data_IF_652100278919
#
_entry.id   IF_652100278919
#
_cell.length_a   1.000
_cell.length_b   1.000
_cell.length_c   1.000
_cell.angle_alpha   90.00
_cell.angle_beta   90.00
_cell.angle_gamma   90.00
#
_symmetry.space_group_name_H-M   'P 1'
#
loop_
_entity.id
_entity.type
_entity.pdbx_description
1 polymer ?
#
# COMPACT_ATOMS: atom_id res chain seq x y z
N UNK A 1 13.11 -14.86 -9.32
CA UNK A 1 12.70 -15.67 -8.14
C UNK A 1 13.26 -15.27 -7.47
N UNK A 2 12.78 -14.23 -6.69
CA UNK A 2 13.90 -13.22 -5.59
C UNK A 2 13.58 -14.14 -4.50
N UNK A 3 14.43 -14.82 -3.83
CA UNK A 3 14.79 -15.33 -2.73
C UNK A 3 13.85 -15.31 -1.39
N UNK A 4 13.49 -15.75 -0.85
CA UNK A 4 13.03 -15.38 0.57
C UNK A 4 13.26 -15.21 1.87
N UNK A 5 13.82 -13.93 2.33
CA UNK A 5 14.45 -13.90 3.54
C UNK A 5 14.32 -14.35 4.67
N UNK A 6 15.17 -15.67 4.98
CA UNK A 6 14.82 -16.70 6.23
C UNK A 6 14.96 -15.89 7.68
N UNK A 7 15.22 -14.80 8.00
CA UNK A 7 14.86 -14.04 9.41
C UNK A 7 13.79 -13.57 9.69
N UNK A 8 12.41 -13.70 8.77
CA UNK A 8 11.61 -13.82 9.36
C UNK A 8 10.84 -14.80 9.97
N UNK A 9 11.42 -16.25 9.62
CA UNK A 9 10.72 -17.36 10.53
C UNK A 9 11.41 -17.95 12.36
N UNK A 10 11.92 -16.52 12.25
CA UNK A 10 12.40 -16.99 14.05
C UNK A 10 11.74 -15.62 14.59
N UNK A 11 11.51 -14.71 14.03
CA UNK A 11 10.22 -13.61 14.96
C UNK A 11 8.84 -13.94 15.00
N UNK A 12 8.41 -15.18 14.90
CA UNK A 12 6.82 -15.44 14.93
C UNK A 12 7.14 -16.14 16.62
N UNK A 13 7.47 -16.47 17.02
CA UNK A 13 8.07 -17.42 18.49
C UNK A 13 7.74 -16.78 19.29
N UNK A 14 7.42 -15.76 19.64
CA UNK A 14 7.13 -15.18 21.13
C UNK A 14 5.61 -14.06 21.71
N UNK A 15 4.65 -15.23 21.57
CA UNK A 15 3.90 -15.12 22.20
C UNK A 15 3.23 -16.22 22.91
N UNK A 16 2.41 -16.52 24.08
CA UNK A 16 2.17 -17.60 24.47
C UNK A 16 0.74 -17.58 24.41
N UNK A 17 0.21 -17.86 22.96
CA UNK A 17 -0.94 -18.39 22.69
C UNK A 17 -1.24 -19.20 22.29
N UNK A 18 -2.49 -20.08 22.80
CA UNK A 18 -3.07 -21.14 23.12
C UNK A 18 -3.01 -21.79 21.15
N UNK A 19 -2.50 -22.65 21.20
CA UNK A 19 -2.40 -23.29 19.76
C UNK A 19 -3.81 -23.30 19.42
N UNK A 20 -4.08 -22.17 18.51
CA UNK A 20 -5.73 -22.66 17.77
C UNK A 20 -5.85 -23.31 16.72
N UNK A 21 -6.86 -24.86 16.82
CA UNK A 21 -6.82 -25.76 15.93
C UNK A 21 -6.95 -25.51 14.88
N UNK A 22 -6.09 -25.75 14.31
CA UNK A 22 -6.24 -25.63 11.94
C UNK A 22 -7.07 -26.29 11.72
N UNK A 23 -7.44 -26.06 10.41
CA UNK A 23 -8.89 -26.56 9.86
C UNK A 23 -7.90 -28.16 8.92
N UNK A 24 -6.95 -28.38 8.68
CA UNK A 24 -6.15 -29.54 8.77
C UNK A 24 -6.56 -30.22 9.91
N UNK A 25 -6.63 -29.81 11.20
CA UNK A 25 -6.72 -30.50 12.51
C UNK A 25 -8.19 -31.19 12.62
N UNK A 26 -8.72 -30.16 12.41
CA UNK A 26 -10.33 -30.40 12.07
C UNK A 26 -10.82 -31.46 11.29
N UNK A 27 -9.96 -32.00 9.95
CA UNK A 27 -9.85 -32.81 9.11
C UNK A 27 -9.53 -34.13 9.16
N UNK A 28 -8.33 -34.27 10.16
CA UNK A 28 -7.47 -34.95 10.69
C UNK A 28 -8.31 -36.31 11.39
N UNK A 29 -9.89 -35.70 12.03
CA UNK A 29 -10.16 -36.96 12.68
C UNK A 29 -11.08 -37.57 12.22
N UNK A 30 -11.55 -36.90 10.74
CA UNK A 30 -12.45 -37.17 9.71
C UNK A 30 -14.12 -37.16 10.30
N UNK A 31 -13.75 -36.39 11.29
CA UNK A 31 -15.22 -35.53 11.38
C UNK A 31 -15.19 -34.48 11.23
N UNK A 32 -16.26 -33.60 10.83
CA UNK A 32 -16.25 -32.75 10.44
C UNK A 32 -16.59 -31.34 11.90
N UNK A 33 -16.41 -30.16 11.64
CA UNK A 33 -16.60 -29.51 13.19
C UNK A 33 -17.55 -29.31 13.48
N UNK A 34 -17.70 -29.41 14.80
CA UNK A 34 -19.12 -28.91 15.42
C UNK A 34 -19.10 -27.55 15.49
N UNK A 35 -20.74 -27.18 15.72
CA UNK A 35 -20.80 -25.68 15.20
C UNK A 35 -20.25 -25.10 16.65
N UNK A 36 -19.56 -25.50 17.24
CA UNK A 36 -18.72 -24.35 18.54
C UNK A 36 -17.22 -24.15 18.06
N UNK A 37 -16.92 -25.38 17.52
CA UNK A 37 -15.27 -25.35 17.18
C UNK A 37 -15.45 -24.22 15.80
N UNK A 38 -16.68 -24.23 14.75
CA UNK A 38 -16.71 -23.62 14.04
C UNK A 38 -17.14 -21.81 14.03
N UNK A 39 -17.86 -21.59 15.45
CA UNK A 39 -18.05 -20.55 15.99
C UNK A 39 -16.16 -19.85 16.21
N UNK A 40 -15.85 -20.36 16.71
CA UNK A 40 -14.54 -20.06 17.70
C UNK A 40 -13.54 -19.56 16.28
N UNK A 41 -13.13 -20.62 14.98
CA UNK A 41 -12.23 -20.23 14.06
C UNK A 41 -12.89 -19.32 13.17
N UNK A 42 -13.81 -18.91 13.48
CA UNK A 42 -14.78 -17.28 12.55
C UNK A 42 -14.83 -15.96 13.54
N UNK A 43 -14.81 -16.51 14.44
CA UNK A 43 -13.85 -15.50 15.61
C UNK A 43 -12.70 -14.90 15.77
N UNK A 44 -12.05 -16.04 15.92
CA UNK A 44 -10.57 -15.88 15.62
C UNK A 44 -9.94 -15.37 14.07
N UNK A 45 -10.90 -15.70 13.04
CA UNK A 45 -10.31 -15.00 11.69
C UNK A 45 -10.77 -13.48 11.11
N UNK A 46 -12.10 -13.33 12.02
CA UNK A 46 -12.67 -12.20 12.07
C UNK A 46 -11.98 -11.49 12.72
N UNK A 47 -11.52 -11.61 14.07
CA UNK A 47 -10.35 -11.04 14.71
C UNK A 47 -8.44 -10.14 14.10
N UNK A 48 -8.25 -11.57 13.58
CA UNK A 48 -7.18 -11.63 12.50
C UNK A 48 -7.62 -10.08 11.10
N UNK A 49 -8.38 -10.67 10.61
CA UNK A 49 -8.94 -9.61 9.25
C UNK A 49 -9.02 -7.63 10.00
N UNK A 50 -9.63 -8.02 10.98
CA UNK A 50 -9.71 -6.51 11.98
C UNK A 50 -8.08 -6.24 12.14
N UNK A 51 -7.33 -7.06 12.75
CA UNK A 51 -5.75 -6.55 12.87
C UNK A 51 -5.36 -5.99 11.53
N UNK A 52 -5.73 -6.75 10.33
CA UNK A 52 -4.82 -6.31 9.07
C UNK A 52 -5.96 -4.94 8.69
N UNK A 53 -7.11 -5.06 8.95
CA UNK A 53 -8.02 -3.90 8.12
C UNK A 53 -7.09 -2.24 9.55
N UNK A 54 -7.32 -2.31 10.40
CA UNK A 54 -6.79 -1.44 11.09
C UNK A 54 -4.99 -1.52 10.64
N UNK A 55 -4.14 -2.47 10.39
CA UNK A 55 -3.23 -2.10 9.78
C UNK A 55 -3.26 -0.70 8.91
N UNK A 56 -4.58 -1.11 7.69
CA UNK A 56 -4.14 -0.40 6.66
C UNK A 56 -4.92 1.08 7.16
N UNK A 57 -5.47 0.90 7.85
CA UNK A 57 -6.26 2.86 8.60
C UNK A 57 -5.21 3.84 8.94
N UNK A 58 -4.08 2.80 10.02
CA UNK A 58 -2.83 3.50 10.31
C UNK A 58 -2.24 4.09 9.15
N UNK A 59 -1.52 3.12 8.60
CA UNK A 59 -1.03 3.71 6.86
C UNK A 59 -1.80 4.79 6.24
N UNK A 60 -2.96 4.53 6.22
CA UNK A 60 -3.57 5.36 4.92
C UNK A 60 -3.65 7.17 5.84
N UNK A 61 -3.84 6.81 7.16
CA UNK A 61 -3.67 7.85 8.22
C UNK A 61 -2.49 8.74 7.70
N UNK A 62 -1.36 7.93 7.92
CA UNK A 62 0.22 8.31 7.90
C UNK A 62 0.67 8.95 6.49
N UNK A 63 -0.08 8.59 5.37
CA UNK A 63 -0.07 9.15 4.02
C UNK A 63 -0.66 10.23 3.29
N UNK A 64 -1.96 10.06 4.12
CA UNK A 64 -3.08 11.02 4.14
C UNK A 64 -2.25 12.46 4.87
N UNK A 65 -2.07 12.07 6.29
CA UNK A 65 -0.68 13.23 6.50
C UNK A 65 -0.06 13.57 6.00
N UNK A 66 0.71 13.12 5.54
CA UNK A 66 2.13 13.66 4.46
C UNK A 66 1.24 14.10 3.17
N UNK A 67 0.47 14.02 2.52
CA UNK A 67 -0.38 14.47 1.75
C UNK A 67 -1.18 15.63 1.79
N UNK A 68 -1.22 16.14 2.99
CA UNK A 68 -2.28 17.35 3.30
C UNK A 68 -1.30 18.34 3.69
N UNK A 69 -0.08 17.63 4.34
CA UNK A 69 1.27 18.46 5.14
C UNK A 69 1.89 19.08 3.51
N UNK A 70 1.80 18.52 2.45
CA UNK A 70 2.56 18.64 0.98
C UNK A 70 1.67 19.75 0.94
N UNK A 71 0.14 19.62 0.89
CA UNK A 71 -0.66 20.51 -0.17
C UNK A 71 -0.64 21.84 0.78
N UNK A 72 -0.09 22.22 2.62
CA UNK A 72 -0.15 23.37 2.71
C UNK A 72 0.85 23.84 2.95
N UNK A 73 2.45 23.35 3.11
CA UNK A 73 3.79 23.34 2.80
C UNK A 73 4.21 23.48 1.99
N UNK A 74 4.21 23.22 1.17
CA UNK A 74 4.76 22.72 -0.36
C UNK A 74 4.23 23.41 -1.30
N UNK A 75 4.90 23.98 -2.43
CA UNK A 75 4.08 24.37 -3.49
C UNK A 75 3.67 23.11 -4.36
N UNK A 76 4.29 22.14 -4.13
CA UNK A 76 3.88 20.85 -4.94
C UNK A 76 3.27 19.77 -4.08
N UNK A 77 2.86 18.65 -4.69
CA UNK A 77 2.20 17.45 -4.25
C UNK A 77 2.42 16.12 -4.66
N UNK A 78 3.35 15.50 -4.41
CA UNK A 78 4.04 14.13 -4.44
C UNK A 78 2.26 13.02 -4.86
N UNK A 79 1.63 13.38 -4.24
CA UNK A 79 0.60 12.07 -3.85
C UNK A 79 -0.69 12.37 -4.65
N UNK A 80 -1.43 11.91 -5.55
CA UNK A 80 -2.47 12.37 -6.09
C UNK A 80 -3.54 11.50 -5.47
N UNK A 81 -3.57 10.16 -5.51
CA UNK A 81 -4.37 9.28 -5.21
C UNK A 81 -3.97 8.05 -4.32
N UNK A 82 -4.97 8.03 -3.27
CA UNK A 82 -4.60 7.26 -2.05
C UNK A 82 -5.49 5.98 -2.15
N UNK A 83 -5.41 4.60 -2.25
CA UNK A 83 -6.53 3.78 -2.29
C UNK A 83 -6.13 2.72 -1.14
N UNK A 84 -6.92 1.94 -1.00
CA UNK A 84 -6.64 0.44 -0.08
C UNK A 84 -7.89 -0.78 -0.10
N UNK A 85 -7.27 -1.69 -0.23
CA UNK A 85 -7.68 -3.43 0.12
C UNK A 85 -7.50 -4.21 0.84
N UNK A 86 -8.80 -4.37 1.65
CA UNK A 86 -8.42 -5.90 2.37
C UNK A 86 -8.72 -7.07 1.87
N UNK A 87 -7.99 -7.90 1.79
CA UNK A 87 -7.62 -9.35 0.98
C UNK A 87 -9.45 -9.87 1.46
N UNK A 88 -9.80 -10.46 0.67
CA UNK A 88 -11.55 -11.14 0.92
C UNK A 88 -10.51 -12.93 1.29
N UNK A 89 -11.67 -13.28 2.21
CA UNK A 89 -11.59 -14.42 2.92
C UNK A 89 -11.62 -15.56 1.64
N UNK A 90 -12.33 -15.21 0.76
CA UNK A 90 -11.68 -16.74 -0.74
C UNK A 90 -10.56 -16.01 -1.36
N UNK A 91 -9.99 -15.13 -1.36
CA UNK A 91 -8.53 -14.90 -2.03
C UNK A 91 -7.46 -15.14 -0.89
N UNK A 92 -7.80 -15.01 0.35
CA UNK A 92 -7.06 -15.51 1.03
C UNK A 92 -6.51 -17.28 1.29
N UNK A 93 -8.02 -17.99 0.73
CA UNK A 93 -8.03 -19.34 0.92
C UNK A 93 -7.50 -19.61 -0.27
N UNK A 94 -8.00 -18.94 -1.97
CA UNK A 94 -7.59 -19.15 -3.34
C UNK A 94 -5.48 -19.33 -2.97
N UNK A 95 -4.92 -18.09 -2.12
CA UNK A 95 -4.15 -18.09 -2.12
C UNK A 95 -3.21 -19.10 -1.79
N UNK A 96 -3.54 -19.37 -0.41
CA UNK A 96 -3.07 -20.01 0.62
C UNK A 96 -2.98 -22.00 0.03
N UNK A 97 -4.13 -22.02 -0.71
CA UNK A 97 -4.16 -23.16 -1.29
C UNK A 97 -2.86 -23.31 -2.66
N UNK A 98 -2.90 -22.35 -3.82
CA UNK A 98 -1.95 -21.94 -4.58
C UNK A 98 -0.31 -22.05 -4.48
N UNK A 99 -0.34 -21.60 -3.12
CA UNK A 99 1.40 -21.30 -2.52
C UNK A 99 1.53 -22.63 -1.72
N UNK A 100 0.88 -23.58 -1.56
CA UNK A 100 1.23 -24.33 -0.01
C UNK A 100 1.23 -23.49 1.03
N UNK A 101 0.41 -22.73 1.76
CA UNK A 101 0.64 -22.23 2.75
C UNK A 101 -0.03 -22.61 3.77
N UNK A 102 -0.20 -23.18 4.93
CA UNK A 102 -0.95 -23.70 6.08
C UNK A 102 -1.87 -22.85 6.16
N UNK A 103 -3.58 -23.61 6.33
CA UNK A 103 -4.67 -22.70 6.42
C UNK A 103 -4.73 -22.56 8.40
N UNK A 104 -3.58 -22.15 8.85
CA UNK A 104 -3.49 -21.64 10.25
C UNK A 104 -3.23 -20.28 10.55
N UNK A 105 -3.23 -19.84 11.55
CA UNK A 105 -3.27 -17.86 11.55
C UNK A 105 -1.90 -17.95 12.05
N UNK A 106 -1.08 -18.38 11.55
CA UNK A 106 0.69 -19.00 12.28
C UNK A 106 0.96 -18.82 10.51
N UNK A 107 0.42 -19.94 9.69
CA UNK A 107 1.17 -20.07 8.56
C UNK A 107 0.52 -18.29 7.60
N UNK A 108 -1.00 -18.33 7.52
CA UNK A 108 -1.27 -16.94 7.11
C UNK A 108 -0.35 -15.55 7.36
N UNK A 109 0.11 -15.54 8.46
CA UNK A 109 0.54 -14.24 9.26
C UNK A 109 1.96 -14.30 8.81
N UNK A 110 2.32 -15.42 8.70
CA UNK A 110 4.01 -16.40 8.47
C UNK A 110 4.32 -15.47 6.51
N UNK A 111 3.53 -16.19 5.59
CA UNK A 111 3.47 -16.66 4.50
C UNK A 111 2.95 -15.37 3.40
N UNK A 112 1.80 -15.01 4.43
CA UNK A 112 1.20 -13.91 3.24
C UNK A 112 1.14 -12.33 3.44
N UNK A 113 1.68 -11.73 2.63
CA UNK A 113 2.49 -10.66 3.03
C UNK A 113 1.26 -9.62 2.38
N UNK A 114 0.25 -9.91 1.57
CA UNK A 114 -0.55 -8.82 1.32
C UNK A 114 -1.87 -8.91 1.48
N UNK A 115 -2.23 -8.94 2.27
CA UNK A 115 -3.39 -8.85 3.37
C UNK A 115 -4.12 -7.95 3.24
N UNK A 116 -3.26 -7.34 4.05
CA UNK A 116 -3.71 -5.49 4.34
C UNK A 116 -2.86 -4.89 2.39
N UNK A 117 -3.38 -4.45 2.31
CA UNK A 117 -3.18 -3.49 0.64
C UNK A 117 -3.05 -1.86 0.92
N UNK A 118 -2.46 -1.11 0.59
CA UNK A 118 -2.28 0.19 0.32
C UNK A 118 -1.80 0.50 -1.03
N UNK A 119 -2.74 1.59 -1.87
CA UNK A 119 -1.67 1.93 -3.08
C UNK A 119 -2.02 3.59 -3.11
N UNK A 120 -0.49 4.25 -3.54
CA UNK A 120 -0.22 5.59 -3.59
C UNK A 120 -0.08 5.47 -4.79
N UNK A 121 -0.77 6.52 -5.75
CA UNK A 121 -0.22 7.17 -7.11
C UNK A 121 -0.02 7.81 -6.70
N UNK A 122 1.41 8.27 -7.34
CA UNK A 122 2.36 9.88 -7.89
C UNK A 122 2.06 10.01 -8.70
N UNK A 123 2.33 11.36 -8.78
CA UNK A 123 2.87 12.35 -9.83
C UNK A 123 4.12 11.50 -11.03
N UNK A 124 5.17 11.56 -10.43
CA UNK A 124 6.28 11.20 -11.02
C UNK A 124 6.48 10.38 -10.75
N UNK A 125 8.26 9.45 -11.01
CA UNK A 125 8.87 8.14 -10.76
C UNK A 125 9.98 8.55 -9.41
N UNK A 126 10.35 10.04 -9.76
CA UNK A 126 11.05 10.58 -8.51
C UNK A 126 10.12 10.67 -7.53
N UNK A 127 9.00 11.01 -7.61
CA UNK A 127 7.65 11.58 -6.47
C UNK A 127 7.79 9.95 -5.49
N UNK A 128 7.42 8.48 -6.10
CA UNK A 128 7.54 7.30 -5.74
C UNK A 128 8.66 7.30 -4.21
N UNK A 129 10.10 7.47 -5.34
CA UNK A 129 11.02 7.45 -3.97
C UNK A 129 10.95 8.03 -2.87
N UNK A 130 10.69 9.74 -3.39
CA UNK A 130 10.67 10.81 -2.21
C UNK A 130 9.64 10.05 -0.81
N UNK A 131 8.70 9.63 -1.68
CA UNK A 131 7.26 9.26 -0.72
C UNK A 131 7.86 8.05 -0.11
N UNK A 132 8.35 7.04 -0.52
CA UNK A 132 8.91 5.52 -0.04
C UNK A 132 10.01 6.27 1.31
N UNK A 133 10.50 6.89 1.12
CA UNK A 133 11.71 7.80 2.28
C UNK A 133 11.01 8.46 3.41
N UNK A 134 10.22 9.02 2.96
CA UNK A 134 9.36 9.39 4.02
C UNK A 134 8.20 8.40 4.99
N UNK A 135 7.74 7.69 4.35
CA UNK A 135 7.47 6.45 4.78
C UNK A 135 8.00 5.66 6.01
N UNK A 136 9.34 5.08 5.43
CA UNK A 136 10.18 4.49 5.86
C UNK A 136 11.07 5.32 7.07
N UNK A 137 10.96 6.57 7.18
CA UNK A 137 11.15 7.31 7.81
C UNK A 137 10.63 7.59 9.51
N UNK A 138 9.25 7.50 8.85
CA UNK A 138 8.60 7.30 10.42
C UNK A 138 9.05 6.43 11.49
N UNK A 139 9.35 6.37 12.59
CA UNK A 139 10.09 5.86 13.57
C UNK A 139 9.16 4.92 14.21
N UNK A 140 7.91 4.89 13.72
CA UNK A 140 6.53 3.21 14.12
C UNK A 140 6.53 2.38 12.41
N UNK A 141 7.54 2.76 12.05
CA UNK A 141 6.89 1.70 10.82
C UNK A 141 8.98 1.43 10.43
N UNK A 142 8.18 -0.26 10.59
CA UNK A 142 9.62 -1.39 9.73
C UNK A 142 9.46 -1.24 8.66
N UNK A 143 10.24 -0.89 7.58
CA UNK A 143 11.03 -1.60 6.28
C UNK A 143 11.23 -3.32 6.49
N UNK A 144 9.71 -4.24 6.08
CA UNK A 144 10.34 -5.78 6.12
C UNK A 144 11.03 -5.94 4.79
N UNK A 145 10.40 -5.71 3.32
CA UNK A 145 10.84 -6.33 2.43
C UNK A 145 10.91 -5.09 1.33
N UNK A 146 11.52 -4.67 0.58
CA UNK A 146 11.69 -4.18 -0.78
C UNK A 146 11.31 -4.35 -1.74
N UNK A 147 10.26 -4.53 -2.73
CA UNK A 147 10.52 -5.01 -4.57
C UNK A 147 10.43 -3.98 -5.38
N UNK A 148 11.72 -3.24 -5.84
CA UNK A 148 11.66 -2.67 -6.88
C UNK A 148 11.41 -2.44 -8.41
N UNK A 149 10.54 -2.93 -8.63
CA UNK A 149 9.80 -3.18 -10.30
C UNK A 149 9.85 -2.33 -11.49
N UNK A 150 10.31 -1.10 -10.59
CA UNK A 150 10.45 0.32 -11.45
C UNK A 150 12.09 0.08 -12.45
N UNK A 151 12.82 -0.16 -11.14
CA UNK A 151 14.47 -0.06 -11.81
C UNK A 151 14.90 -1.71 -12.15
N UNK A 152 13.44 -2.36 -11.95
CA UNK A 152 13.66 -4.26 -12.38
C UNK A 152 12.20 -4.63 -12.62
N UNK A 153 11.52 -4.21 -14.25
CA UNK A 153 10.29 -4.17 -14.35
C UNK A 153 10.14 -5.90 -14.69
N UNK A 154 8.99 -6.26 -14.61
CA UNK A 154 8.73 -7.67 -14.70
C UNK A 154 8.50 -7.82 -16.21
N UNK A 155 8.69 -9.11 -16.95
CA UNK A 155 8.64 -9.24 -18.43
C UNK A 155 7.78 -9.41 -18.78
N UNK A 156 6.39 -8.61 -18.26
CA UNK A 156 5.06 -8.50 -18.39
C UNK A 156 5.54 -7.10 -18.92
N UNK A 157 5.83 -6.34 -18.81
CA UNK A 157 6.29 -5.12 -18.14
C UNK A 157 5.72 -4.21 -17.08
N UNK A 158 5.36 -5.04 -16.27
CA UNK A 158 4.68 -4.35 -14.78
C UNK A 158 6.23 -3.48 -14.37
N UNK A 159 5.43 -2.29 -14.00
CA UNK A 159 6.51 -1.34 -13.09
C UNK A 159 5.71 -1.17 -11.48
N UNK A 160 6.27 -0.98 -10.57
CA UNK A 160 6.04 -0.60 -9.14
C UNK A 160 6.86 -0.78 -8.01
N UNK A 161 6.90 0.15 -7.30
CA UNK A 161 7.51 0.40 -5.78
C UNK A 161 7.01 -0.81 -4.99
N UNK A 162 7.09 -2.27 -4.32
CA UNK A 162 6.57 -2.68 -3.32
C UNK A 162 7.20 -2.30 -2.01
N UNK A 163 6.47 -1.42 -1.03
CA UNK A 163 7.17 -2.12 0.13
C UNK A 163 6.32 -2.84 1.18
N UNK A 164 6.89 -3.96 1.85
CA UNK A 164 6.18 -4.76 2.95
C UNK A 164 6.72 -4.03 4.38
N UNK A 165 5.86 -3.65 5.01
CA UNK A 165 5.99 -2.43 6.40
C UNK A 165 5.16 -3.43 7.30
N UNK A 166 5.89 -3.41 8.54
CA UNK A 166 5.55 -4.01 9.96
C UNK A 166 4.99 -2.78 10.42
N UNK A 167 3.84 -2.87 10.58
CA UNK A 167 3.36 -1.11 11.44
C UNK A 167 2.47 -2.05 12.45
N UNK A 168 2.63 -1.08 14.29
CA UNK A 168 2.14 -1.76 15.36
C UNK A 168 0.83 -1.40 15.38
N UNK A 169 -0.51 -2.41 15.65
CA UNK A 169 -2.19 -1.66 15.85
C UNK A 169 -2.66 -1.90 17.50
N UNK A 170 -2.56 -0.98 17.50
CA UNK A 170 -3.17 -1.21 19.61
C UNK A 170 -4.78 -1.54 19.39
N UNK A 171 -4.85 -2.99 19.91
CA UNK A 171 -6.17 -3.23 20.32
C UNK A 171 -6.07 -3.07 21.64
N UNK A 172 -7.70 -3.91 22.06
CA UNK A 172 -8.13 -3.31 23.47
C UNK A 172 -7.50 -4.05 24.30
N UNK A 173 -6.71 -5.18 24.03
CA UNK A 173 -6.16 -6.44 24.44
C UNK A 173 -4.81 -6.42 24.53
N UNK A 174 -4.40 -6.37 23.30
CA UNK A 174 -2.62 -5.97 23.25
C UNK A 174 -2.29 -5.28 22.09
N UNK A 175 -0.86 -5.05 21.55
CA UNK A 175 -0.43 -4.71 20.66
C UNK A 175 -0.02 -5.96 19.17
N UNK A 176 -0.45 -5.93 18.46
CA UNK A 176 -0.26 -6.43 17.14
C UNK A 176 -0.03 -6.20 16.36
N UNK A 177 1.45 -6.53 15.50
CA UNK A 177 2.46 -6.11 14.23
C UNK A 177 2.07 -6.80 13.49
N UNK A 178 1.14 -5.59 12.19
CA UNK A 178 0.63 -6.25 11.08
C UNK A 178 1.65 -5.83 10.04
N UNK A 179 1.61 -6.73 9.07
CA UNK A 179 2.10 -6.65 7.78
C UNK A 179 0.89 -6.06 6.77
N UNK A 180 1.56 -4.70 6.04
CA UNK A 180 0.88 -3.91 5.13
C UNK A 180 1.76 -3.81 3.87
N UNK A 181 1.32 -4.24 2.52
CA UNK A 181 1.77 -4.43 0.98
C UNK A 181 1.36 -2.69 0.75
N UNK A 182 2.61 -1.91 0.56
CA UNK A 182 2.33 -0.64 -0.15
C UNK A 182 2.93 -0.60 -1.41
N UNK A 183 1.81 -0.21 -2.09
CA UNK A 183 2.16 -0.51 -3.19
C UNK A 183 2.12 0.96 -4.19
N UNK A 184 3.51 2.11 -4.59
CA UNK A 184 3.38 2.99 -5.00
C UNK A 184 3.73 2.86 -6.73
N UNK A 185 3.43 4.12 -7.46
CA UNK A 185 3.35 4.23 -9.26
C UNK A 185 2.56 5.20 -9.43
N UNK A 186 3.18 5.72 -10.52
CA UNK A 186 2.52 6.95 -11.13
C UNK A 186 1.63 6.20 -11.25
N UNK A 187 0.76 7.74 -11.76
CA UNK A 187 -1.09 7.53 -12.59
C UNK A 187 -0.78 6.44 -14.05
N UNK A 188 0.21 6.11 -14.96
CA UNK A 188 0.23 5.01 -15.69
C UNK A 188 0.66 4.28 -15.48
N UNK A 189 1.46 4.31 -14.92
CA UNK A 189 1.73 2.25 -14.11
C UNK A 189 0.30 1.82 -13.80
N UNK A 190 -0.15 2.18 -12.61
CA UNK A 190 -1.73 2.15 -12.47
C UNK A 190 -2.88 1.72 -13.41
N UNK A 191 -2.79 2.76 -14.09
CA UNK A 191 -3.69 2.55 -14.65
C UNK A 191 -3.83 1.11 -15.80
N UNK A 192 -2.00 0.90 -16.43
CA UNK A 192 -1.40 -0.32 -16.86
C UNK A 192 -1.65 -1.89 -16.18
N UNK A 193 -1.47 -1.72 -14.69
CA UNK A 193 -1.68 -2.73 -13.97
C UNK A 193 -3.00 -3.09 -14.08
N UNK A 194 -4.03 -2.04 -13.80
CA UNK A 194 -5.28 -1.81 -13.44
C UNK A 194 -6.15 -3.01 -14.72
N UNK A 195 -5.89 -2.34 -16.24
CA UNK A 195 -6.12 -3.29 -17.26
C UNK A 195 -5.18 -5.07 -17.31
N UNK A 196 -4.07 -4.71 -17.04
CA UNK A 196 -3.14 -6.02 -17.12
C UNK A 196 -4.53 -6.77 -15.81
N UNK A 197 -4.29 -6.78 -14.98
CA UNK A 197 -4.92 -7.47 -13.79
C UNK A 197 -6.45 -7.62 -14.45
N UNK A 198 -7.07 -6.55 -14.36
CA UNK A 198 -8.42 -7.20 -15.34
C UNK A 198 -8.39 -7.94 -16.25
N UNK A 199 -7.84 -7.90 -17.28
CA UNK A 199 -7.62 -9.34 -18.46
C UNK A 199 -6.97 -10.33 -17.30
N UNK A 200 -6.28 -10.55 -16.89
CA UNK A 200 -5.36 -11.99 -16.18
C UNK A 200 -6.73 -12.39 -15.52
N UNK A 201 -7.39 -11.75 -14.68
CA UNK A 201 -8.57 -12.23 -13.72
C UNK A 201 -9.97 -12.96 -14.77
N UNK A 202 -10.39 -11.86 -15.84
CA UNK A 202 -11.05 -12.23 -16.91
C UNK A 202 -10.68 -14.23 -17.62
N UNK A 203 -9.29 -13.89 -18.03
CA UNK A 203 -9.11 -15.03 -18.85
C UNK A 203 -8.00 -16.42 -18.82
N UNK A 204 -7.79 -15.83 -16.92
CA UNK A 204 -6.79 -17.12 -16.16
C UNK A 204 -5.81 -17.17 -16.66
N UNK A 205 -4.85 -18.36 -17.11
CA UNK A 205 -3.93 -18.05 -17.62
C UNK A 205 -3.30 -18.38 -19.06
N UNK A 206 -4.17 -18.35 -19.66
CA UNK A 206 -4.63 -18.24 -21.05
C UNK A 206 -5.21 -17.01 -22.19
N UNK A 207 -4.03 -16.13 -21.44
CA UNK A 207 -4.19 -14.94 -22.07
C UNK A 207 -3.38 -15.01 -23.81
N UNK A 208 -4.25 -14.84 -24.42
CA UNK A 208 -2.84 -14.60 -25.91
C UNK A 208 -1.82 -14.01 -25.98
N UNK A 209 -0.67 -14.52 -26.84
CA UNK A 209 0.43 -13.98 -26.81
C UNK A 209 0.07 -12.29 -27.54
N UNK A 210 -0.54 -12.17 -28.82
CA UNK A 210 -0.87 -10.76 -29.53
C UNK A 210 -1.75 -9.64 -28.05
N UNK A 211 -2.38 -10.63 -26.97
CA UNK A 211 -2.90 -9.48 -25.76
C UNK A 211 -1.14 -8.95 -25.19
N UNK A 212 -0.90 -10.18 -24.87
CA UNK A 212 0.40 -10.01 -24.09
C UNK A 212 1.81 -8.54 -24.71
N UNK A 213 1.73 -9.12 -25.68
CA UNK A 213 2.87 -8.26 -26.95
C UNK A 213 2.18 -6.73 -26.49
N UNK A 214 1.00 -6.35 -26.94
CA UNK A 214 0.22 -5.42 -26.73
C UNK A 214 -0.02 -4.47 -25.49
N UNK A 215 -0.01 -5.27 -24.49
CA UNK A 215 0.28 -4.87 -23.09
C UNK A 215 1.89 -4.92 -22.75
N UNK A 216 2.72 -5.38 -23.21
CA UNK A 216 4.25 -4.88 -22.85
C UNK A 216 4.24 -3.42 -23.34
N UNK A 217 3.78 -3.15 -25.16
CA UNK A 217 4.42 -2.52 -25.49
C UNK A 217 3.50 -1.06 -24.70
N UNK A 218 2.55 -1.36 -24.47
CA UNK A 218 1.58 -0.29 -23.95
C UNK A 218 2.32 0.55 -22.46
N UNK A 219 2.87 -0.92 -21.77
CA UNK A 219 3.60 -0.20 -20.53
C UNK A 219 4.99 -0.12 -21.27
N UNK A 220 5.85 -0.06 -22.13
CA UNK A 220 7.05 0.89 -22.97
C UNK A 220 6.37 2.10 -23.25
N UNK A 221 5.24 2.73 -23.83
CA UNK A 221 4.70 3.88 -24.02
C UNK A 221 4.11 4.61 -22.30
N UNK A 222 3.59 4.13 -22.00
CA UNK A 222 3.44 4.67 -20.75
C UNK A 222 4.35 5.28 -19.44
N UNK A 223 5.98 4.49 -20.15
CA UNK A 223 7.19 4.93 -19.53
C UNK A 223 7.63 5.98 -19.68
N UNK A 224 7.74 6.06 -21.41
CA UNK A 224 8.15 7.02 -22.06
C UNK A 224 7.55 8.21 -22.12
N UNK A 225 5.88 8.47 -21.49
CA UNK A 225 5.40 9.55 -21.62
C UNK A 225 5.59 9.79 -19.83
N UNK A 226 5.63 9.03 -19.14
CA UNK A 226 5.97 9.69 -17.21
C UNK A 226 7.25 10.39 -17.52
N UNK A 227 8.04 9.53 -18.57
CA UNK A 227 9.86 10.37 -18.19
C UNK A 227 9.41 11.67 -19.12
N UNK A 228 8.95 11.90 -20.27
CA UNK A 228 9.13 12.94 -20.54
C UNK A 228 8.13 14.15 -20.26
N UNK A 229 6.89 13.49 -19.49
CA UNK A 229 6.14 14.41 -18.65
C UNK A 229 7.01 15.23 -17.28
N UNK A 230 7.88 14.08 -16.95
CA UNK A 230 8.59 14.22 -15.55
C UNK A 230 9.52 15.44 -15.75
N UNK A 231 10.01 15.27 -16.87
CA UNK A 231 11.33 16.34 -17.80
C UNK A 231 10.75 17.50 -18.29
N UNK A 232 9.65 17.69 -18.21
CA UNK A 232 8.75 18.79 -18.79
C UNK A 232 8.66 19.58 -17.56
N UNK A 233 8.40 18.68 -16.42
CA UNK A 233 7.92 19.26 -15.63
C UNK A 233 8.92 20.06 -14.52
N UNK A 234 10.47 18.95 -14.82
CA UNK A 234 11.86 19.55 -14.06
C UNK A 234 11.88 20.80 -14.93
N UNK A 235 12.62 21.33 -16.17
CA UNK A 235 12.41 22.50 -17.08
C UNK A 235 11.02 23.48 -16.58
N UNK A 236 10.03 23.11 -16.26
CA UNK A 236 9.48 24.58 -15.47
C UNK A 236 9.98 24.83 -14.58
N UNK A 237 9.88 23.74 -13.45
CA UNK A 237 10.46 24.25 -12.21
C UNK A 237 11.68 25.15 -12.20
N UNK A 238 12.64 24.65 -13.37
CA UNK A 238 13.76 25.27 -13.35
C UNK A 238 13.87 26.85 -14.20
N UNK A 239 12.54 27.08 -15.05
CA UNK A 239 12.23 28.68 -15.69
C UNK A 239 11.19 29.56 -14.75
N UNK A 240 10.42 29.03 -13.72
CA UNK A 240 9.98 29.61 -12.89
C UNK A 240 10.19 30.07 -11.87
N UNK A 241 11.47 29.29 -11.06
CA UNK A 241 11.77 29.11 -9.96
C UNK A 241 10.84 28.02 -9.39
N UNK A 242 11.39 28.60 -7.77
CA UNK A 242 10.90 27.00 -6.59
C UNK A 242 8.95 27.40 -6.85
N UNK A 243 8.22 28.74 -7.30
CA UNK A 243 7.34 28.71 -7.42
C UNK A 243 6.29 27.67 -8.44
N UNK A 244 5.49 26.76 -8.23
CA UNK A 244 4.26 25.85 -9.50
C UNK A 244 3.92 26.99 -9.71
N UNK A 245 3.55 26.94 -11.31
CA UNK A 245 2.35 27.57 -11.81
C UNK A 245 1.12 27.31 -11.93
N UNK A 246 1.00 25.77 -10.93
CA UNK A 246 -0.26 25.12 -11.30
C UNK A 246 -1.54 25.80 -10.06
N UNK A 247 -1.01 26.46 -9.06
CA UNK A 247 -1.74 26.89 -7.67
C UNK A 247 -2.29 27.72 -7.52
N UNK A 248 -2.68 28.71 -8.27
CA UNK A 248 -3.26 29.61 -8.53
C UNK A 248 -5.07 29.87 -7.81
N UNK A 249 -5.86 28.79 -7.92
CA UNK A 249 -7.02 28.70 -7.47
C UNK A 249 -8.04 28.41 -6.29
N UNK A 250 -7.47 28.01 -5.03
CA UNK A 250 -8.13 27.56 -4.06
C UNK A 250 -7.35 27.81 -2.87
N UNK A 251 -6.31 28.65 -2.70
CA UNK A 251 -5.45 29.10 -0.97
C UNK A 251 -5.22 30.53 -1.34
N UNK A 252 -5.37 31.23 0.24
CA UNK A 252 -5.16 32.23 0.55
C UNK A 252 -3.74 32.63 0.68
N UNK A 253 -2.50 33.46 -0.17
CA UNK A 253 -1.27 33.68 -0.09
C UNK A 253 -0.99 33.49 1.40
N UNK A 254 1.12 33.17 1.77
CA UNK A 254 1.20 33.29 3.04
C UNK A 254 0.96 34.75 4.06
N UNK A 255 1.04 36.02 2.54
CA UNK A 255 0.96 37.67 3.16
C UNK A 255 -0.81 37.74 3.35
N UNK A 256 -1.56 36.92 3.01
CA UNK A 256 -3.01 37.15 2.87
C UNK A 256 -3.62 36.84 4.32
N UNK A 257 -2.91 35.47 4.39
CA UNK A 257 -3.24 34.76 5.74
C UNK A 257 -2.60 35.81 7.03
N UNK A 258 -1.33 36.19 6.81
CA UNK A 258 -1.02 36.94 7.96
C UNK A 258 -1.68 38.66 8.50
N UNK A 259 -1.81 38.62 6.81
CA UNK A 259 -3.20 40.19 6.80
C UNK A 259 -4.05 39.97 7.64
N UNK A 260 -4.92 38.83 7.03
CA UNK A 260 -6.20 38.16 7.63
C UNK A 260 -6.03 37.99 9.41
N UNK A 261 -4.65 37.72 9.60
CA UNK A 261 -5.21 37.15 11.14
C UNK A 261 -4.47 38.48 12.15
N UNK A 262 -3.75 39.46 11.37
CA UNK A 262 -3.71 40.60 12.18
C UNK A 262 -4.86 41.55 12.40
N UNK A 263 -5.93 41.46 11.14
CA UNK A 263 -6.90 42.18 10.85
C UNK A 263 -7.87 41.50 12.32
N UNK A 264 -7.59 40.23 12.72
CA UNK A 264 -8.89 39.48 13.86
C UNK A 264 -8.24 39.91 15.22
N UNK A 265 -7.32 39.89 15.03
CA UNK A 265 -6.46 40.58 16.54
C UNK A 265 -6.79 41.72 17.01
N UNK A 266 -6.47 42.85 15.93
CA UNK A 266 -7.05 44.41 16.82
C UNK A 266 -8.58 44.30 16.58
N UNK A 267 -9.47 43.50 16.43
CA UNK A 267 -10.71 43.47 16.64
C UNK A 267 -11.27 43.25 17.92
N UNK A 268 -10.11 42.34 18.67
CA UNK A 268 -10.41 41.82 20.02
C UNK A 268 -9.73 42.54 20.72
N UNK A 269 -8.87 43.75 20.50
CA UNK A 269 -8.62 44.68 21.57
C UNK A 269 -9.18 45.84 21.80
N UNK A 270 -10.74 45.82 21.18
CA UNK A 270 -11.45 47.53 21.28
C UNK A 270 -13.07 46.59 21.90
N UNK A 271 -12.94 45.94 22.66
CA UNK A 271 -13.84 45.11 23.80
C UNK A 271 -13.62 45.17 25.26
#
# INVERSE_FOLDING_TARGET
MVARNPAYREAVTDSHAPQAPTVAALTASGSLPNAAQVRRLMHDLRRMLLSYKFGIDEVMTKISILREEFRQIHDYNPIEHVGSRLKTFESILAKARRKDIPLTMQGIRGEMFDIAGVRVTCSFVSDIYRVRDMIIGQGDVTLVEERDYIAHPKPSGYKSLHLIVRIPVYLSDRVEDVLVEIQLRTIAMDFWASLEHKIFYKLGQTVPKHLSDSLKLAADVAWSLDTSMERIHEEVRTIAGDADPLDGLDAMGPEEMLAAFIRTVDVSDQG
#
